data_IF_200156850588
#
_entry.id   IF_200156850588
#
_cell.length_a   1.000
_cell.length_b   1.000
_cell.length_c   1.000
_cell.angle_alpha   90.00
_cell.angle_beta   90.00
_cell.angle_gamma   90.00
#
_symmetry.space_group_name_H-M   'P 1'
#
loop_
_entity.id
_entity.type
_entity.pdbx_description
1 polymer ?
#
# COMPACT_ATOMS: atom_id res chain seq x y z
N UNK A 1 1.12 -21.74 -24.56
CA UNK A 1 2.20 -21.84 -24.79
C UNK A 1 2.27 -23.47 -24.18
N UNK A 2 1.22 -23.70 -23.60
CA UNK A 2 0.99 -25.36 -22.99
C UNK A 2 1.31 -26.16 -24.24
N UNK A 3 0.74 -26.26 -25.93
CA UNK A 3 1.35 -27.21 -27.20
C UNK A 3 3.21 -27.57 -26.55
N UNK A 4 4.00 -26.19 -25.90
CA UNK A 4 5.46 -27.20 -25.72
C UNK A 4 5.71 -27.44 -25.01
N UNK A 5 4.74 -26.89 -23.41
CA UNK A 5 5.08 -27.80 -21.97
C UNK A 5 5.21 -29.11 -22.11
N UNK A 6 4.24 -29.60 -22.82
CA UNK A 6 3.79 -31.42 -23.16
C UNK A 6 4.62 -31.72 -23.71
N UNK A 7 5.45 -31.28 -24.30
CA UNK A 7 6.91 -32.08 -24.83
C UNK A 7 7.23 -32.66 -23.84
N UNK A 8 7.82 -31.94 -22.50
CA UNK A 8 9.12 -32.81 -21.70
C UNK A 8 8.65 -33.72 -20.28
N UNK A 9 8.67 -34.74 -20.29
CA UNK A 9 8.09 -36.02 -19.71
C UNK A 9 7.54 -35.41 -18.39
N UNK A 10 8.70 -34.53 -17.72
CA UNK A 10 8.46 -34.39 -16.21
C UNK A 10 7.37 -33.49 -16.06
N UNK A 11 7.51 -32.35 -17.06
CA UNK A 11 6.49 -31.22 -16.71
C UNK A 11 5.72 -31.63 -17.39
N UNK A 12 5.11 -32.63 -18.27
CA UNK A 12 3.64 -32.89 -18.35
C UNK A 12 2.84 -33.49 -17.35
N UNK A 13 3.32 -34.11 -16.07
CA UNK A 13 2.86 -34.80 -15.15
C UNK A 13 2.30 -33.76 -14.46
N UNK A 14 3.49 -32.72 -14.01
CA UNK A 14 2.74 -31.52 -13.16
C UNK A 14 1.61 -31.17 -14.50
N UNK A 15 1.96 -30.32 -15.31
CA UNK A 15 0.74 -29.41 -16.01
C UNK A 15 -1.05 -30.30 -15.99
N UNK A 16 -0.22 -31.54 -16.61
CA UNK A 16 -1.62 -32.76 -16.24
C UNK A 16 -2.09 -32.68 -14.87
N UNK A 17 -2.05 -33.19 -13.87
CA UNK A 17 -2.54 -32.64 -12.59
C UNK A 17 -3.00 -30.88 -12.31
N UNK A 18 -2.24 -30.13 -12.74
CA UNK A 18 -3.05 -28.72 -12.48
C UNK A 18 -4.15 -27.92 -13.51
N UNK A 19 -4.21 -29.20 -14.50
CA UNK A 19 -5.26 -28.72 -15.77
C UNK A 19 -6.71 -29.82 -15.15
N UNK A 20 -6.17 -30.70 -14.11
CA UNK A 20 -7.54 -31.69 -13.82
C UNK A 20 -7.95 -30.78 -12.52
N UNK A 21 -7.43 -29.42 -12.18
CA UNK A 21 -8.79 -28.53 -10.99
C UNK A 21 -9.08 -27.31 -11.67
N UNK A 22 -10.40 -27.84 -11.86
CA UNK A 22 -11.06 -26.73 -12.45
C UNK A 22 -11.59 -26.17 -11.60
N UNK A 23 -11.53 -24.58 -11.35
CA UNK A 23 -11.73 -23.50 -10.42
C UNK A 23 -13.16 -22.88 -11.10
N UNK A 24 -14.36 -23.52 -9.45
CA UNK A 24 -15.96 -22.92 -10.30
C UNK A 24 -15.69 -21.91 -10.14
N UNK A 25 -16.57 -20.94 -10.92
CA UNK A 25 -16.72 -19.37 -11.12
C UNK A 25 -15.69 -19.14 -12.44
N UNK A 26 -14.74 -19.44 -12.78
CA UNK A 26 -13.81 -18.70 -13.56
C UNK A 26 -14.12 -19.21 -15.26
N UNK A 27 -15.07 -19.19 -16.05
CA UNK A 27 -15.47 -19.66 -17.03
C UNK A 27 -15.20 -20.95 -17.72
N UNK A 28 -14.59 -21.69 -16.70
CA UNK A 28 -13.93 -23.25 -17.45
C UNK A 28 -12.05 -23.20 -17.43
N UNK A 29 -11.95 -22.11 -16.65
CA UNK A 29 -10.45 -22.21 -16.64
C UNK A 29 -9.83 -23.09 -16.13
N UNK A 30 -8.76 -23.95 -16.28
CA UNK A 30 -7.51 -24.63 -14.78
C UNK A 30 -6.86 -23.93 -14.26
N UNK A 31 -6.55 -24.56 -13.13
CA UNK A 31 -5.87 -23.79 -12.26
C UNK A 31 -4.23 -23.60 -13.40
N UNK A 32 -4.09 -24.22 -13.91
CA UNK A 32 -2.68 -24.14 -15.29
C UNK A 32 -2.78 -23.07 -15.35
N UNK A 33 -4.07 -22.71 -16.20
CA UNK A 33 -4.20 -21.45 -17.62
C UNK A 33 -4.20 -20.10 -15.91
N UNK A 34 -4.75 -20.30 -15.06
CA UNK A 34 -4.34 -19.17 -13.97
C UNK A 34 -2.86 -18.90 -13.88
N UNK A 35 -2.19 -19.75 -13.45
CA UNK A 35 -0.58 -19.71 -13.11
C UNK A 35 -0.02 -19.28 -14.46
N UNK A 36 -0.20 -19.46 -15.82
CA UNK A 36 0.56 -19.58 -16.95
C UNK A 36 0.09 -17.84 -17.25
N UNK A 37 -1.59 -17.63 -16.67
CA UNK A 37 -1.73 -16.22 -17.02
C UNK A 37 -1.44 -15.26 -15.89
N UNK A 38 -0.89 -15.83 -14.32
CA UNK A 38 -0.50 -15.23 -13.32
C UNK A 38 1.57 -14.74 -13.37
N UNK A 39 2.21 -15.53 -13.83
CA UNK A 39 3.64 -15.70 -14.43
C UNK A 39 3.77 -15.37 -15.67
N UNK A 40 2.79 -15.46 -17.05
CA UNK A 40 3.31 -14.25 -17.83
C UNK A 40 3.27 -13.08 -17.95
N UNK A 41 2.11 -12.69 -16.89
CA UNK A 41 1.97 -11.28 -16.44
C UNK A 41 2.93 -10.61 -15.63
N UNK A 42 3.58 -11.52 -14.67
CA UNK A 42 4.67 -10.91 -14.14
C UNK A 42 6.21 -10.86 -15.33
N UNK A 43 5.93 -11.87 -15.86
CA UNK A 43 6.94 -11.72 -16.53
C UNK A 43 7.13 -10.41 -17.77
N UNK A 44 6.17 -9.98 -18.57
CA UNK A 44 5.71 -8.89 -18.91
C UNK A 44 5.72 -7.53 -18.42
N UNK A 45 6.08 -7.70 -17.27
CA UNK A 45 6.06 -6.40 -16.53
C UNK A 45 4.33 -5.67 -16.01
N UNK A 46 3.24 -6.14 -16.64
CA UNK A 46 2.28 -5.52 -16.11
C UNK A 46 2.08 -5.73 -14.74
N UNK A 47 2.21 -6.45 -14.17
CA UNK A 47 1.66 -7.50 -12.81
C UNK A 47 2.63 -6.63 -12.09
N UNK A 48 4.06 -6.37 -12.34
CA UNK A 48 4.80 -6.12 -11.73
C UNK A 48 5.08 -4.61 -11.03
N UNK A 49 4.70 -3.65 -12.66
CA UNK A 49 4.74 -2.18 -12.59
C UNK A 49 3.43 -1.89 -11.99
N UNK A 50 2.16 -2.19 -12.03
CA UNK A 50 1.34 -1.63 -11.25
C UNK A 50 1.03 -1.75 -9.67
N UNK A 51 1.72 -3.39 -9.23
CA UNK A 51 2.17 -3.27 -7.96
C UNK A 51 3.38 -2.45 -7.51
N UNK A 52 3.96 -2.50 -8.28
CA UNK A 52 5.46 -0.72 -8.10
C UNK A 52 4.86 0.07 -8.07
N UNK A 53 3.72 0.62 -8.62
CA UNK A 53 3.54 2.30 -8.41
C UNK A 53 2.40 1.84 -7.06
N UNK A 54 1.51 0.85 -7.59
CA UNK A 54 1.02 1.15 -5.83
C UNK A 54 2.01 1.34 -4.63
N UNK A 55 2.62 0.41 -4.18
CA UNK A 55 3.73 0.10 -3.14
C UNK A 55 4.53 2.23 -3.10
N UNK A 56 4.68 2.07 -4.37
CA UNK A 56 5.50 3.32 -4.35
C UNK A 56 4.58 4.91 -3.91
N UNK A 57 3.43 4.58 -4.26
CA UNK A 57 2.37 5.72 -3.53
C UNK A 57 2.07 5.77 -1.92
N UNK A 58 2.14 4.25 -1.71
CA UNK A 58 2.23 4.48 -0.08
C UNK A 58 3.20 4.78 0.73
N UNK A 59 4.39 4.50 -0.20
CA UNK A 59 5.48 4.67 0.52
C UNK A 59 5.71 6.52 0.45
N UNK A 60 5.35 7.18 -0.17
CA UNK A 60 5.13 8.34 -0.30
C UNK A 60 4.55 8.86 0.27
N UNK A 61 3.54 8.33 0.52
CA UNK A 61 2.51 8.55 1.88
C UNK A 61 2.60 8.60 3.24
N UNK A 62 3.31 7.50 3.61
CA UNK A 62 4.59 7.48 5.07
C UNK A 62 5.03 8.86 5.81
N UNK A 63 5.78 9.90 4.66
CA UNK A 63 6.24 10.58 5.01
C UNK A 63 5.98 11.91 5.85
N UNK A 64 4.87 12.66 4.72
CA UNK A 64 3.42 13.03 5.19
C UNK A 64 2.62 12.71 6.46
N UNK A 65 2.60 11.64 6.20
CA UNK A 65 1.57 10.74 7.55
C UNK A 65 2.36 11.22 8.51
N UNK A 66 3.82 10.43 8.52
CA UNK A 66 4.68 10.77 9.83
C UNK A 66 4.82 11.85 10.69
N UNK A 67 5.25 13.17 9.58
CA UNK A 67 4.97 14.51 10.10
C UNK A 67 3.72 15.02 10.38
N UNK A 68 2.20 14.33 10.45
CA UNK A 68 1.23 14.97 11.15
C UNK A 68 0.93 14.67 12.09
N UNK A 69 1.33 12.86 12.65
CA UNK A 69 1.33 12.39 13.73
C UNK A 69 2.30 13.01 14.80
N UNK A 70 3.87 13.55 14.55
CA UNK A 70 4.95 14.31 15.36
C UNK A 70 4.42 15.51 15.42
N UNK A 71 3.25 16.52 14.34
CA UNK A 71 3.12 17.32 14.89
C UNK A 71 2.01 18.14 15.50
N UNK A 72 1.34 16.24 16.27
CA UNK A 72 -0.03 16.12 16.72
C UNK A 72 0.31 16.40 18.58
N UNK A 73 2.02 15.42 18.96
CA UNK A 73 3.06 15.55 19.84
C UNK A 73 2.18 16.40 20.72
N UNK A 74 2.83 18.33 20.35
CA UNK A 74 2.37 19.11 21.24
C UNK A 74 1.46 19.48 21.52
N UNK A 75 0.64 18.78 21.00
CA UNK A 75 -1.32 18.95 21.12
C UNK A 75 -2.18 17.93 22.19
N UNK A 76 -0.92 16.82 22.64
CA UNK A 76 -1.52 15.42 23.55
C UNK A 76 -1.88 16.08 24.72
N UNK A 77 -2.88 16.09 25.65
CA UNK A 77 -2.98 16.65 27.19
C UNK A 77 -2.44 15.51 28.00
N UNK A 78 -1.54 14.87 27.51
CA UNK A 78 -1.59 13.56 28.03
C UNK A 78 0.27 13.98 29.16
N UNK A 79 0.24 13.84 31.00
CA UNK A 79 1.53 14.36 31.30
C UNK A 79 2.41 13.66 31.42
N UNK A 80 3.66 13.59 30.46
CA UNK A 80 4.81 12.53 30.19
C UNK A 80 4.77 12.21 28.95
N UNK A 81 4.14 11.96 28.12
CA UNK A 81 3.53 11.34 26.97
C UNK A 81 4.60 11.85 26.28
N UNK A 82 5.27 13.14 25.99
CA UNK A 82 6.40 13.39 25.22
C UNK A 82 7.39 12.47 25.44
N UNK A 83 7.88 12.25 26.93
CA UNK A 83 9.21 11.89 26.96
C UNK A 83 9.29 10.18 26.81
N UNK A 84 7.76 9.54 27.22
CA UNK A 84 7.16 8.33 26.82
C UNK A 84 7.40 8.14 25.22
N UNK A 85 7.33 8.98 24.54
CA UNK A 85 7.10 8.76 23.14
C UNK A 85 8.75 8.79 22.46
N UNK A 86 9.39 9.83 23.16
CA UNK A 86 11.01 9.85 22.91
C UNK A 86 11.75 8.76 23.12
N UNK A 87 11.37 8.46 24.37
CA UNK A 87 11.87 6.72 25.15
C UNK A 87 11.89 6.19 24.14
N UNK A 88 10.63 5.89 23.54
CA UNK A 88 10.02 4.59 23.12
C UNK A 88 10.29 4.72 21.10
N UNK A 89 10.79 5.73 20.42
CA UNK A 89 11.37 6.00 19.51
C UNK A 89 13.12 5.67 19.28
N UNK A 90 13.56 6.14 20.42
CA UNK A 90 15.07 6.04 20.87
C UNK A 90 15.39 4.60 21.09
N UNK A 91 14.60 3.66 21.70
CA UNK A 91 15.14 2.02 21.93
C UNK A 91 14.53 1.51 20.50
N UNK A 92 14.46 2.03 19.36
CA UNK A 92 13.67 0.95 18.21
C UNK A 92 15.35 1.97 17.03
N UNK A 93 16.01 2.56 17.65
CA UNK A 93 16.67 3.41 16.84
C UNK A 93 18.00 2.46 16.80
N UNK A 94 19.01 2.13 15.05
CA UNK A 94 19.61 1.37 15.36
C UNK A 94 21.41 1.21 15.74
N UNK A 95 21.52 3.11 15.63
CA UNK A 95 22.64 3.52 16.41
C UNK A 95 22.42 4.92 17.27
N UNK A 96 23.59 5.48 17.53
CA UNK A 96 23.35 6.55 18.29
C UNK A 96 23.32 7.99 17.30
N UNK A 97 24.25 7.79 16.45
CA UNK A 97 24.34 8.81 15.24
C UNK A 97 22.38 9.05 14.67
N UNK A 98 22.13 7.92 14.67
CA UNK A 98 20.52 7.76 14.31
C UNK A 98 19.52 8.40 15.08
N UNK A 99 19.79 7.87 16.57
CA UNK A 99 19.11 8.67 17.77
C UNK A 99 19.06 10.28 17.32
N UNK A 100 20.56 10.81 17.76
CA UNK A 100 21.00 12.01 18.08
C UNK A 100 20.36 12.82 16.72
N UNK A 101 20.41 12.27 15.81
CA UNK A 101 19.94 13.23 14.22
C UNK A 101 18.27 13.28 13.65
N UNK A 102 17.57 12.36 14.65
CA UNK A 102 16.22 12.47 15.09
C UNK A 102 15.69 12.95 16.11
N UNK A 103 16.92 12.78 17.42
CA UNK A 103 15.98 13.54 18.34
C UNK A 103 16.33 15.53 18.23
N UNK A 104 17.12 16.05 17.86
CA UNK A 104 17.01 17.31 17.25
C UNK A 104 15.57 17.55 16.06
N UNK A 105 15.53 16.91 15.39
CA UNK A 105 13.95 17.04 14.62
C UNK A 105 12.37 17.08 16.00
N UNK A 106 12.67 15.77 16.49
CA UNK A 106 11.40 15.61 17.36
C UNK A 106 11.42 16.49 18.43
N UNK A 107 12.38 16.91 19.27
CA UNK A 107 12.24 18.06 20.16
C UNK A 107 12.24 18.87 19.33
N UNK A 108 12.58 19.93 18.82
CA UNK A 108 11.87 20.92 17.96
C UNK A 108 10.13 20.89 17.63
N UNK A 109 10.04 19.68 16.89
CA UNK A 109 8.40 19.57 16.80
C UNK A 109 7.67 19.38 17.87
N UNK A 110 8.20 18.66 18.85
CA UNK A 110 7.51 18.83 19.58
C UNK A 110 7.51 19.91 21.05
N UNK A 111 8.18 21.00 20.91
CA UNK A 111 8.42 21.95 21.83
C UNK A 111 7.99 23.43 20.97
N UNK A 112 7.90 23.31 19.77
CA UNK A 112 7.53 24.28 18.44
C UNK A 112 5.73 23.55 18.00
N UNK A 113 4.70 24.59 18.22
CA UNK A 113 3.54 24.50 17.99
C UNK A 113 3.75 24.87 16.39
N UNK A 114 3.97 24.21 15.54
CA UNK A 114 3.78 23.88 13.86
C UNK A 114 2.74 23.87 13.44
N UNK A 115 2.03 24.79 13.67
CA UNK A 115 0.38 24.70 12.92
C UNK A 115 -0.02 24.89 11.66
N UNK A 116 1.18 25.02 11.05
CA UNK A 116 1.25 25.04 9.72
C UNK A 116 1.42 23.98 8.80
N UNK A 117 2.46 23.29 9.51
CA UNK A 117 3.23 22.24 9.18
C UNK A 117 1.48 20.89 9.67
N UNK A 118 1.02 21.16 10.52
CA UNK A 118 -0.31 20.18 10.93
C UNK A 118 -1.35 20.15 10.02
N UNK A 119 -1.62 21.27 9.41
CA UNK A 119 -2.65 21.41 8.15
C UNK A 119 -2.35 21.22 7.10
N UNK A 120 -1.76 21.87 6.82
CA UNK A 120 -0.74 21.05 5.30
C UNK A 120 -0.82 19.65 4.92
N UNK A 121 0.32 18.98 6.10
CA UNK A 121 0.39 17.55 6.44
C UNK A 121 -0.65 17.19 6.57
N UNK A 122 -1.88 17.39 7.00
CA UNK A 122 -2.89 16.36 7.01
C UNK A 122 -3.92 16.37 5.89
N UNK A 123 -3.61 17.78 5.03
CA UNK A 123 -4.53 17.68 3.98
C UNK A 123 -3.12 16.71 2.81
N UNK A 124 -2.41 16.91 2.69
CA UNK A 124 -1.72 16.31 2.09
C UNK A 124 -1.54 14.82 2.37
N UNK A 125 -1.30 14.07 3.70
CA UNK A 125 -1.26 12.99 3.72
C UNK A 125 -3.07 12.06 3.40
N UNK A 126 -4.32 12.88 3.59
CA UNK A 126 -5.32 12.65 3.09
C UNK A 126 -5.12 12.43 1.47
N UNK A 127 -4.67 13.37 1.16
CA UNK A 127 -4.88 13.54 -0.68
C UNK A 127 -4.05 12.53 -1.42
N UNK A 128 -2.34 12.03 -0.65
CA UNK A 128 -1.51 11.12 -0.95
C UNK A 128 -2.40 9.49 -0.78
N UNK A 129 -2.82 9.42 0.69
CA UNK A 129 -3.38 7.88 0.53
C UNK A 129 -4.63 7.83 -0.67
N UNK A 130 -5.32 8.64 -0.88
CA UNK A 130 -6.23 8.40 -1.44
C UNK A 130 -5.93 8.20 -2.62
N UNK A 131 -4.86 8.73 -3.32
CA UNK A 131 -4.28 8.83 -4.46
C UNK A 131 -4.08 7.49 -4.28
N UNK A 132 -3.12 6.53 -3.28
CA UNK A 132 -2.60 5.54 -3.44
C UNK A 132 -3.23 4.30 -3.73
N UNK A 133 -4.64 4.40 -2.71
CA UNK A 133 -6.03 3.45 -2.71
C UNK A 133 -6.93 3.32 -4.02
N UNK A 134 -6.70 4.68 -4.81
CA UNK A 134 -7.27 5.04 -5.95
C UNK A 134 -6.11 4.01 -6.85
N UNK A 135 -4.91 4.02 -7.17
CA UNK A 135 -4.19 3.43 -8.05
C UNK A 135 -4.66 1.90 -7.84
N UNK A 136 -4.81 1.21 -6.45
CA UNK A 136 -5.14 0.09 -6.42
C UNK A 136 -6.39 -0.19 -7.11
N UNK A 137 -7.48 0.51 -6.65
CA UNK A 137 -8.94 0.10 -7.54
C UNK A 137 -8.48 0.20 -8.68
N UNK A 138 -8.07 1.62 -9.28
CA UNK A 138 -7.70 1.38 -10.97
C UNK A 138 -7.06 -0.08 -11.47
N UNK A 139 -6.03 -0.11 -10.44
CA UNK A 139 -5.21 -1.22 -11.09
C UNK A 139 -6.22 -2.77 -10.95
N UNK A 140 -7.18 -3.01 -10.66
CA UNK A 140 -8.18 -3.79 -10.65
C UNK A 140 -9.37 -3.94 -11.43
N UNK A 141 -9.46 -2.51 -12.48
CA UNK A 141 -10.76 -2.21 -13.00
C UNK A 141 -10.32 -2.72 -14.49
N UNK A 142 -9.26 -2.49 -14.61
CA UNK A 142 -8.75 -3.52 -16.48
C UNK A 142 -8.69 -4.94 -15.92
N UNK A 143 -10.14 -5.20 -16.51
CA UNK A 143 -9.91 -6.88 -16.34
C UNK A 143 -10.52 -6.82 -18.41
N UNK A 144 -10.21 -7.82 -18.40
CA UNK A 144 -10.35 -8.58 -19.87
C UNK A 144 -11.64 -7.78 -20.49
N UNK A 145 -12.72 -7.62 -19.72
CA UNK A 145 -14.28 -7.07 -20.41
C UNK A 145 -14.57 -6.16 -20.14
N UNK A 146 -14.82 -5.10 -21.08
CA UNK A 146 -15.28 -3.74 -21.09
C UNK A 146 -16.41 -3.72 -20.07
N UNK A 147 -16.44 -4.31 -19.06
CA UNK A 147 -17.02 -3.33 -17.71
C UNK A 147 -17.66 -1.36 -17.72
N UNK A 148 -18.81 -1.23 -17.81
CA UNK A 148 -18.97 0.03 -17.63
C UNK A 148 -17.78 0.75 -16.54
N UNK A 149 -17.16 1.55 -16.28
CA UNK A 149 -16.44 1.61 -15.41
C UNK A 149 -17.06 2.78 -14.49
N UNK A 150 -16.34 3.10 -13.31
CA UNK A 150 -17.46 4.68 -12.31
C UNK A 150 -16.58 5.43 -12.93
N UNK A 151 -17.54 6.35 -12.90
CA UNK A 151 -17.10 7.60 -13.67
C UNK A 151 -15.56 8.58 -12.43
N UNK A 152 -14.24 8.68 -12.98
CA UNK A 152 -13.16 9.23 -12.32
C UNK A 152 -13.49 10.08 -11.12
N UNK A 153 -14.51 10.63 -10.71
CA UNK A 153 -15.11 11.30 -9.42
C UNK A 153 -15.51 10.31 -8.39
N UNK A 154 -16.14 9.60 -9.24
CA UNK A 154 -17.13 8.09 -7.97
C UNK A 154 -16.03 7.42 -7.28
N UNK A 155 -14.88 7.08 -8.43
CA UNK A 155 -13.85 6.06 -8.13
C UNK A 155 -13.00 6.90 -6.91
N UNK A 156 -13.19 7.97 -7.20
CA UNK A 156 -11.67 9.03 -5.95
C UNK A 156 -12.39 8.89 -4.71
N UNK A 157 -13.83 9.19 -4.37
CA UNK A 157 -14.78 9.24 -3.60
C UNK A 157 -14.89 8.30 -2.60
N UNK A 158 -15.20 6.79 -3.54
CA UNK A 158 -14.21 5.57 -2.64
C UNK A 158 -13.20 5.45 -2.18
N UNK A 159 -12.03 6.15 -2.84
CA UNK A 159 -10.97 5.62 -2.48
C UNK A 159 -10.95 6.78 -1.20
N UNK A 160 -11.04 7.74 -1.47
CA UNK A 160 -11.52 8.51 -0.08
C UNK A 160 -12.15 7.75 1.30
N UNK A 161 -12.88 7.14 1.03
CA UNK A 161 -13.47 6.67 2.09
C UNK A 161 -12.92 5.54 2.62
N UNK A 162 -12.52 4.97 2.00
CA UNK A 162 -11.56 3.30 1.95
C UNK A 162 -10.62 3.80 2.99
N UNK A 163 -9.45 5.24 2.69
CA UNK A 163 -8.23 5.74 2.87
C UNK A 163 -8.68 6.23 4.40
N UNK A 164 -9.78 6.83 4.87
CA UNK A 164 -9.98 7.25 5.94
C UNK A 164 -10.70 5.99 6.77
N UNK A 165 -11.53 5.13 6.18
CA UNK A 165 -12.02 3.71 7.18
C UNK A 165 -10.24 2.91 7.36
N UNK A 166 -9.52 2.70 6.37
CA UNK A 166 -8.30 2.34 6.77
C UNK A 166 -7.63 2.96 7.97
N UNK A 167 -7.50 4.69 8.39
CA UNK A 167 -6.94 5.37 8.82
C UNK A 167 -6.90 5.11 10.20
N UNK A 168 -8.88 5.38 10.36
CA UNK A 168 -9.56 4.95 11.47
C UNK A 168 -9.51 3.68 12.45
N UNK A 169 -9.29 2.27 11.23
CA UNK A 169 -8.86 1.25 12.10
C UNK A 169 -7.48 1.11 12.86
N UNK A 170 -6.64 1.87 11.84
CA UNK A 170 -5.45 1.84 12.84
C UNK A 170 -5.02 2.53 14.04
N UNK A 171 -5.79 3.69 13.88
CA UNK A 171 -5.60 4.22 15.32
C UNK A 171 -6.90 3.28 16.34
N UNK A 172 -7.24 2.81 15.74
CA UNK A 172 -8.48 1.60 17.02
C UNK A 172 -7.55 -0.11 17.42
#
# INVERSE_FOLDING_TARGET
MEVRLLKIPFIRRFVRFFQGIKIPGLEGMNLFNLLEMYISGIIKGALTSRAGSIAFSFFIALFPFALFVLTLIPFVPIEGFQDDFMSFIFKVMPSKESSDAVSYVLNDIANNKYGELLSFGFILSIFLMTNGVNAILSGFEFTYHNIETRTVIRQYIVSLIISLVLAFLLLL
#
